data_IF_196667271982
#
_entry.id   IF_196667271982
#
_cell.length_a   1.000
_cell.length_b   1.000
_cell.length_c   1.000
_cell.angle_alpha   90.00
_cell.angle_beta   90.00
_cell.angle_gamma   90.00
#
_symmetry.space_group_name_H-M   'P 1'
#
loop_
_entity.id
_entity.type
_entity.pdbx_description
1 polymer ?
#
# COMPACT_ATOMS: atom_id res chain seq x y z
N UNK A 1 8.68 15.60 -4.10
CA UNK A 1 9.13 14.27 -4.94
C UNK A 1 7.93 12.86 -4.81
N UNK A 2 7.16 12.81 -5.30
CA UNK A 2 6.07 11.29 -5.16
C UNK A 2 6.02 10.66 -3.55
N UNK A 3 7.46 10.60 -3.46
CA UNK A 3 7.77 10.03 -2.17
C UNK A 3 6.72 10.81 -0.53
N UNK A 4 7.05 12.42 -0.92
CA UNK A 4 6.41 12.80 0.27
C UNK A 4 4.53 13.35 -0.17
N UNK A 5 4.54 12.38 -1.61
CA UNK A 5 2.81 12.48 -1.98
C UNK A 5 2.32 11.69 -1.03
N UNK A 6 2.98 10.35 -0.88
CA UNK A 6 2.71 8.91 -0.44
C UNK A 6 3.14 9.48 1.49
N UNK A 7 4.01 10.06 1.84
CA UNK A 7 4.23 10.63 2.76
C UNK A 7 2.60 11.08 3.85
N UNK A 8 2.58 12.25 3.12
CA UNK A 8 1.24 13.26 3.49
C UNK A 8 -0.10 12.49 3.56
N UNK A 9 -0.23 11.77 2.42
CA UNK A 9 -1.63 10.50 2.37
C UNK A 9 -1.18 9.90 3.66
N UNK A 10 -0.42 9.10 4.21
CA UNK A 10 -0.27 8.41 5.16
C UNK A 10 -0.39 9.62 6.71
N UNK A 11 0.00 10.21 6.71
CA UNK A 11 0.02 11.18 7.64
C UNK A 11 -1.89 11.70 7.73
N UNK A 12 -2.32 12.17 7.03
CA UNK A 12 -3.87 12.43 6.91
C UNK A 12 -4.78 11.29 6.72
N UNK A 13 -4.38 10.38 6.39
CA UNK A 13 -4.99 8.74 6.59
C UNK A 13 -5.28 7.78 8.19
N UNK A 14 -4.01 8.00 8.05
CA UNK A 14 -3.73 6.94 9.31
C UNK A 14 -2.56 7.51 10.87
N UNK A 15 -2.31 8.76 10.33
CA UNK A 15 -1.47 9.27 11.40
C UNK A 15 -0.49 9.15 11.49
N UNK A 16 0.24 8.29 10.36
CA UNK A 16 1.81 8.34 10.46
C UNK A 16 2.42 9.10 10.02
N UNK A 17 3.55 9.60 10.93
CA UNK A 17 4.08 11.23 10.68
C UNK A 17 6.16 10.99 9.95
N UNK A 18 5.89 11.44 9.41
CA UNK A 18 6.97 11.11 7.82
C UNK A 18 8.12 11.37 9.10
N UNK A 19 8.59 12.03 10.43
CA UNK A 19 9.79 11.97 11.11
C UNK A 19 9.61 10.38 11.53
N UNK A 20 9.25 9.55 11.81
CA UNK A 20 8.86 8.10 12.00
C UNK A 20 9.46 7.32 11.09
N UNK A 21 9.06 7.44 9.46
CA UNK A 21 9.13 6.74 9.29
C UNK A 21 11.02 6.54 8.11
N UNK A 22 11.23 5.61 7.90
CA UNK A 22 12.33 5.43 7.10
C UNK A 22 12.34 4.70 6.04
N UNK A 23 12.09 5.06 4.80
CA UNK A 23 12.00 4.72 3.29
C UNK A 23 13.02 3.80 2.91
N UNK A 24 13.07 3.31 2.59
CA UNK A 24 13.67 1.77 2.02
C UNK A 24 13.89 1.84 0.97
N UNK A 25 13.14 2.18 0.05
CA UNK A 25 13.44 2.73 -1.48
C UNK A 25 12.04 2.48 -2.04
N UNK A 26 12.28 3.12 -3.52
CA UNK A 26 10.45 2.76 -4.64
C UNK A 26 10.46 1.21 -5.35
N UNK A 27 9.44 1.01 -5.44
CA UNK A 27 9.28 -0.38 -6.30
C UNK A 27 8.77 0.19 -7.71
N UNK A 28 8.42 -1.11 -8.71
CA UNK A 28 8.23 -0.67 -9.85
C UNK A 28 6.87 -0.18 -10.05
N UNK A 29 6.62 0.88 -11.10
CA UNK A 29 5.36 1.64 -11.33
C UNK A 29 4.75 0.59 -11.54
N UNK A 30 3.07 0.46 -10.87
CA UNK A 30 2.09 -0.14 -11.81
C UNK A 30 1.04 1.35 -12.54
N UNK A 31 0.63 0.41 -13.20
CA UNK A 31 -0.14 1.16 -13.72
C UNK A 31 -1.55 0.89 -14.00
N UNK A 32 -2.87 1.55 -13.59
CA UNK A 32 -4.09 0.98 -13.36
C UNK A 32 -4.62 0.56 -14.94
N UNK A 33 -5.13 -0.50 -15.17
CA UNK A 33 -5.68 -0.78 -16.61
C UNK A 33 -7.16 0.06 -16.82
N UNK A 34 -7.80 -0.24 -15.84
CA UNK A 34 -9.64 0.61 -16.04
C UNK A 34 -9.10 1.87 -16.39
N UNK A 35 -8.35 2.73 -14.93
CA UNK A 35 -8.00 4.36 -15.65
C UNK A 35 -6.47 5.10 -16.23
N UNK A 36 -5.93 3.97 -16.02
CA UNK A 36 -4.55 4.35 -16.95
C UNK A 36 -3.88 5.11 -16.04
N UNK A 37 -4.04 5.24 -14.30
CA UNK A 37 -3.47 6.28 -13.60
C UNK A 37 -2.03 5.27 -13.16
N UNK A 38 -0.83 6.09 -12.87
CA UNK A 38 0.92 5.32 -12.73
C UNK A 38 0.87 5.79 -11.21
N UNK A 39 0.86 4.83 -11.02
CA UNK A 39 1.04 4.52 -8.85
C UNK A 39 2.40 3.77 -8.95
N UNK A 40 3.33 4.60 -8.29
CA UNK A 40 4.38 4.64 -7.71
C UNK A 40 4.64 4.53 -6.24
N UNK A 41 4.84 3.15 -5.98
CA UNK A 41 4.79 2.34 -4.50
C UNK A 41 6.40 2.56 -3.62
N UNK A 42 5.69 2.75 -2.54
CA UNK A 42 7.19 3.22 -1.80
C UNK A 42 6.93 2.28 -0.32
N UNK A 43 8.53 1.50 0.08
CA UNK A 43 8.35 0.98 0.77
C UNK A 43 9.40 1.44 2.15
N UNK A 44 8.65 1.26 3.55
CA UNK A 44 9.88 1.90 4.41
C UNK A 44 9.48 0.65 5.38
N UNK A 45 10.24 1.26 6.92
CA UNK A 45 9.80 0.67 8.12
C UNK A 45 9.66 1.73 9.00
N UNK A 46 8.57 1.26 10.07
CA UNK A 46 8.08 2.49 11.13
C UNK A 46 8.37 1.23 12.61
N UNK A 47 8.43 2.34 13.40
CA UNK A 47 8.95 1.88 14.82
C UNK A 47 7.66 0.80 15.27
N UNK A 48 7.46 -0.23 16.28
CA UNK A 48 6.39 -1.15 16.69
C UNK A 48 6.85 -1.45 18.05
N UNK A 49 5.40 -1.17 18.62
CA UNK A 49 4.18 -0.41 18.28
C UNK A 49 3.84 0.67 17.84
N UNK A 50 3.07 0.93 16.69
CA UNK A 50 2.74 2.46 16.67
C UNK A 50 1.60 3.03 16.94
N UNK A 51 1.44 4.30 17.01
CA UNK A 51 -0.13 4.54 17.69
C UNK A 51 -0.80 5.38 16.64
N UNK A 52 -1.14 4.78 15.60
CA UNK A 52 -1.87 4.64 14.28
C UNK A 52 -3.59 6.15 14.80
N UNK A 53 -3.62 7.22 14.50
CA UNK A 53 -4.93 7.77 14.11
C UNK A 53 -5.50 7.66 13.25
N UNK A 54 -6.62 7.13 13.03
CA UNK A 54 -7.07 6.79 11.74
C UNK A 54 -8.33 7.88 11.68
N UNK A 55 -8.56 7.98 10.65
CA UNK A 55 -9.21 9.39 9.54
C UNK A 55 -10.55 8.32 9.48
N UNK A 56 -11.50 8.19 10.41
CA UNK A 56 -12.37 7.44 9.76
C UNK A 56 -13.46 7.92 8.65
N UNK A 57 -12.98 9.50 8.34
CA UNK A 57 -13.59 9.56 7.22
C UNK A 57 -13.69 8.94 5.96
N UNK A 58 -12.23 8.10 5.80
CA UNK A 58 -11.43 7.80 5.00
C UNK A 58 -11.16 6.20 4.59
N UNK A 59 -11.10 6.18 6.26
CA UNK A 59 -10.29 4.68 6.81
C UNK A 59 -11.62 3.90 7.79
N UNK A 60 -11.78 2.81 6.85
CA UNK A 60 -12.55 2.15 7.81
C UNK A 60 -11.90 1.07 9.11
N UNK A 61 -10.78 0.82 8.63
CA UNK A 61 -9.61 0.04 9.50
C UNK A 61 -8.75 -0.68 9.02
N UNK A 62 -7.72 -0.45 10.12
CA UNK A 62 -6.06 -1.08 9.61
C UNK A 62 -6.06 -2.66 9.93
N UNK A 63 -5.90 -3.23 8.81
CA UNK A 63 -5.10 -4.98 9.14
C UNK A 63 -3.69 -5.01 8.88
N UNK A 64 -3.20 -6.12 9.97
CA UNK A 64 -1.83 -6.34 9.83
C UNK A 64 -1.88 -7.83 9.45
N UNK A 65 -0.87 -7.79 8.98
CA UNK A 65 -0.62 -9.09 7.89
C UNK A 65 0.97 -9.81 8.23
N UNK A 66 1.26 -10.54 9.14
CA UNK A 66 2.67 -11.01 8.82
C UNK A 66 3.64 -11.49 7.38
N UNK A 67 4.42 -11.01 7.11
CA UNK A 67 5.56 -10.69 5.93
C UNK A 67 5.80 -12.43 5.68
N UNK A 68 5.62 -12.90 6.43
CA UNK A 68 5.58 -14.95 6.19
C UNK A 68 4.15 -15.22 5.67
N UNK A 69 3.21 -14.87 5.98
CA UNK A 69 2.21 -15.15 5.41
C UNK A 69 1.77 -15.18 4.33
N UNK A 70 2.72 -13.88 3.59
CA UNK A 70 2.64 -13.21 2.74
C UNK A 70 2.97 -13.72 1.59
N UNK A 71 4.26 -14.70 1.81
CA UNK A 71 5.19 -15.43 1.43
C UNK A 71 5.28 -16.74 1.54
N UNK A 72 4.01 -16.84 2.12
CA UNK A 72 3.66 -18.92 1.87
C UNK A 72 3.36 -18.71 0.50
N UNK A 73 3.55 -19.55 -0.41
CA UNK A 73 2.84 -19.67 -1.92
C UNK A 73 2.24 -21.05 -1.55
N UNK A 74 1.56 -21.73 -0.32
CA UNK A 74 0.50 -22.37 0.40
C UNK A 74 -1.04 -21.75 0.37
N UNK A 75 -0.70 -20.34 -0.06
CA UNK A 75 -1.52 -19.60 0.43
C UNK A 75 -1.67 -18.78 -0.67
N UNK A 76 -1.25 -18.63 -1.76
CA UNK A 76 -0.99 -18.09 -3.02
C UNK A 76 -2.08 -18.37 -3.73
N UNK A 77 -3.09 -17.38 -4.07
CA UNK A 77 -4.38 -17.90 -5.18
C UNK A 77 -4.26 -17.11 -6.05
N UNK A 78 -3.48 -17.20 -7.18
CA UNK A 78 -4.22 -16.54 -8.52
C UNK A 78 -5.47 -16.73 -9.29
N UNK A 79 -6.34 -15.26 -9.26
CA UNK A 79 -7.36 -15.48 -10.25
C UNK A 79 -7.03 -14.44 -11.37
N UNK A 80 -7.09 -15.04 -12.51
CA UNK A 80 -7.56 -14.25 -13.76
C UNK A 80 -9.12 -13.67 -13.82
N UNK A 81 -9.39 -12.67 -13.65
CA UNK A 81 -10.93 -11.61 -14.14
C UNK A 81 -10.62 -11.32 -15.63
N UNK A 82 -11.83 -11.45 -16.24
CA UNK A 82 -12.31 -10.58 -17.36
C UNK A 82 -12.51 -9.06 -17.16
N UNK A 83 -12.19 -7.95 -17.63
CA UNK A 83 -12.68 -6.76 -17.59
C UNK A 83 -12.79 -6.00 -18.61
N UNK A 84 -13.58 -5.54 -19.30
CA UNK A 84 -13.96 -4.96 -20.45
C UNK A 84 -13.00 -6.02 -21.87
N UNK A 85 -13.71 -7.40 -21.60
CA UNK A 85 -13.05 -8.04 -22.73
C UNK A 85 -11.28 -8.24 -22.55
N UNK A 86 -10.68 -7.74 -21.77
CA UNK A 86 -9.60 -7.93 -21.51
C UNK A 86 -9.24 -8.92 -20.05
N UNK A 87 -8.23 -10.23 -20.23
CA UNK A 87 -7.80 -10.61 -19.11
C UNK A 87 -6.87 -9.64 -17.94
N UNK A 88 -7.39 -9.72 -17.01
CA UNK A 88 -6.22 -9.10 -16.11
C UNK A 88 -6.19 -10.32 -15.00
N UNK A 89 -4.63 -10.47 -14.92
CA UNK A 89 -4.29 -11.65 -13.64
C UNK A 89 -3.73 -10.75 -12.55
#
# INVERSE_FOLDING_TARGET
MLVNTALRECAEEIGLMAGDVEVLGELDDFVTQVSSYIISPFVAIIPWPYKFKVNRKEIEEIIEVPISALLDMGRLRLETRIIDDEEVT
#
